data_IF_601356766367
#
_entry.id   IF_601356766367
#
_cell.length_a   1.000
_cell.length_b   1.000
_cell.length_c   1.000
_cell.angle_alpha   90.00
_cell.angle_beta   90.00
_cell.angle_gamma   90.00
#
_symmetry.space_group_name_H-M   'P 1'
#
loop_
_entity.id
_entity.type
_entity.pdbx_description
1 polymer ?
#
# COMPACT_ATOMS: atom_id res chain seq x y z
N UNK A 1 -16.70 9.83 7.92
CA UNK A 1 -15.59 9.62 7.53
C UNK A 1 -15.27 9.11 6.02
N UNK A 2 -14.80 9.46 4.94
CA UNK A 2 -14.61 8.94 4.10
C UNK A 2 -13.60 7.15 3.94
N UNK A 3 -13.61 6.53 2.79
CA UNK A 3 -12.87 5.00 3.21
C UNK A 3 -11.13 5.27 2.60
N UNK A 4 -10.33 5.08 3.59
CA UNK A 4 -9.09 5.28 3.37
C UNK A 4 -8.42 4.06 3.20
N UNK A 5 -8.07 4.05 1.13
CA UNK A 5 -7.43 3.14 0.87
C UNK A 5 -5.75 3.20 0.89
N UNK A 6 -4.72 2.47 0.92
CA UNK A 6 -3.70 2.71 0.84
C UNK A 6 -3.06 1.49 -0.42
N UNK A 7 -2.21 2.06 -1.27
CA UNK A 7 -1.75 1.47 -2.39
C UNK A 7 -1.22 1.03 -1.97
N UNK A 8 -0.21 -0.47 -2.13
CA UNK A 8 1.11 -1.55 -2.32
C UNK A 8 1.35 -1.81 -3.71
N UNK A 9 2.67 -0.67 -4.00
CA UNK A 9 2.86 -0.55 -5.79
C UNK A 9 4.35 -0.66 -5.71
N UNK A 10 5.28 -1.57 -6.55
CA UNK A 10 6.38 -1.60 -6.63
C UNK A 10 7.38 -0.56 -7.12
N UNK A 11 8.17 -0.19 -6.73
CA UNK A 11 8.75 1.00 -6.83
C UNK A 11 10.11 0.22 -8.09
N UNK A 12 10.54 1.25 -8.99
CA UNK A 12 11.26 1.05 -9.54
C UNK A 12 13.02 0.22 -9.44
N UNK A 13 13.23 0.54 -8.32
CA UNK A 13 14.35 -0.46 -7.44
C UNK A 13 14.22 -1.67 -6.74
N UNK A 14 13.16 -1.87 -7.19
CA UNK A 14 12.63 -3.56 -7.33
C UNK A 14 12.09 -3.43 -5.32
N UNK A 15 11.83 -2.31 -4.16
CA UNK A 15 11.03 -2.24 -3.41
C UNK A 15 9.46 -1.73 -3.82
N UNK A 16 9.26 -1.73 -2.53
CA UNK A 16 7.60 -2.07 -2.51
C UNK A 16 7.08 -0.59 -1.29
N UNK A 17 6.19 -0.08 -2.17
CA UNK A 17 5.85 1.86 -1.04
C UNK A 17 4.27 1.34 -0.77
N UNK A 18 4.39 1.78 0.18
CA UNK A 18 3.13 1.71 0.97
C UNK A 18 2.47 3.32 0.81
N UNK A 19 1.43 3.55 -0.21
CA UNK A 19 0.97 4.61 -0.20
C UNK A 19 -0.41 5.10 -0.05
N UNK A 20 -0.80 5.80 0.94
CA UNK A 20 -2.63 6.18 1.24
C UNK A 20 -2.73 7.34 0.06
N UNK A 21 -3.79 6.84 -0.67
CA UNK A 21 -4.72 8.00 -1.30
C UNK A 21 -5.04 9.27 -0.49
N UNK A 22 -4.54 9.89 -1.40
CA UNK A 22 -4.84 11.71 -0.81
C UNK A 22 -3.17 11.72 0.07
N UNK A 23 -2.01 11.04 -0.16
CA UNK A 23 -0.99 11.58 0.22
C UNK A 23 0.23 11.75 -0.74
N UNK A 24 0.83 12.76 -0.47
CA UNK A 24 2.00 13.23 -1.32
C UNK A 24 2.78 12.28 -1.06
N UNK A 25 3.09 11.61 -0.66
CA UNK A 25 4.50 11.01 0.18
C UNK A 25 3.93 9.52 0.59
N UNK A 26 5.32 8.35 0.41
CA UNK A 26 4.64 6.91 0.58
C UNK A 26 4.55 7.13 2.22
N UNK A 27 3.66 5.97 3.03
CA UNK A 27 3.68 5.64 4.22
C UNK A 27 4.95 4.64 4.72
N UNK A 28 5.62 4.48 3.67
CA UNK A 28 6.63 3.28 4.01
C UNK A 28 7.29 2.62 2.90
N UNK A 29 8.51 2.40 2.63
CA UNK A 29 8.84 1.75 1.76
C UNK A 29 9.68 0.51 1.94
N UNK A 30 9.73 -0.63 1.31
CA UNK A 30 10.13 -1.71 1.97
C UNK A 30 10.78 -2.71 1.06
N UNK A 31 11.96 -3.99 1.30
CA UNK A 31 12.55 -4.11 0.18
C UNK A 31 11.69 -5.44 -0.64
N UNK A 32 10.97 -5.78 0.19
CA UNK A 32 10.01 -7.10 -0.12
C UNK A 32 8.29 -6.60 -0.02
N UNK A 33 7.62 -7.51 -0.68
CA UNK A 33 6.08 -7.38 -1.44
C UNK A 33 5.20 -7.64 0.07
N UNK A 34 5.71 -8.58 0.94
CA UNK A 34 5.57 -9.18 2.40
C UNK A 34 5.10 -8.17 3.44
N UNK A 35 6.14 -7.47 3.69
CA UNK A 35 6.57 -6.27 4.69
C UNK A 35 5.35 -4.96 3.99
N UNK A 36 5.78 -5.02 2.84
CA UNK A 36 4.56 -3.80 2.62
C UNK A 36 3.24 -3.92 2.78
N UNK A 37 2.74 -5.27 2.35
CA UNK A 37 1.30 -5.78 2.67
C UNK A 37 1.10 -5.90 4.33
N UNK A 38 1.66 -5.97 4.68
CA UNK A 38 1.52 -6.33 6.54
C UNK A 38 1.46 -4.29 6.80
N UNK A 39 2.68 -4.03 6.24
CA UNK A 39 2.02 -2.22 7.29
C UNK A 39 0.94 -1.79 6.66
N UNK A 40 0.54 -1.92 5.00
CA UNK A 40 -0.78 -1.57 4.81
C UNK A 40 -1.98 -2.18 4.82
N UNK A 41 -1.83 -3.43 5.96
CA UNK A 41 -2.89 -3.50 6.27
C UNK A 41 -3.24 -3.14 7.74
N UNK A 42 -1.64 -3.09 8.50
CA UNK A 42 -1.97 -2.44 10.17
C UNK A 42 -2.79 -1.03 9.72
N UNK A 43 -2.12 0.16 8.95
CA UNK A 43 -2.72 0.97 8.31
C UNK A 43 -4.01 1.58 7.97
N UNK A 44 -4.54 0.49 7.40
CA UNK A 44 -5.55 0.13 7.20
C UNK A 44 -6.90 -0.13 8.48
N UNK A 45 -6.32 -1.65 9.10
CA UNK A 45 -7.13 -1.92 10.29
C UNK A 45 -6.91 -0.29 11.43
N UNK A 46 -6.29 0.18 11.21
CA UNK A 46 -6.08 1.67 12.17
C UNK A 46 -6.97 2.91 11.86
N UNK A 47 -7.85 2.73 10.98
CA UNK A 47 -8.78 3.45 10.56
C UNK A 47 -10.29 2.98 10.11
N UNK A 48 -11.37 3.65 10.49
CA UNK A 48 -12.75 3.63 10.56
C UNK A 48 -13.12 2.50 9.27
N UNK A 49 -12.53 2.70 8.18
CA UNK A 49 -13.06 2.23 7.00
C UNK A 49 -11.63 1.98 5.71
N UNK A 50 -10.57 1.12 6.26
CA UNK A 50 -9.78 1.07 5.77
C UNK A 50 -9.49 0.29 4.28
N UNK A 51 -9.44 0.30 3.04
CA UNK A 51 -9.00 -0.88 2.14
C UNK A 51 -7.63 -0.87 1.87
N UNK A 52 -7.17 -2.27 1.54
CA UNK A 52 -5.26 -2.19 0.95
C UNK A 52 -5.61 -2.38 -0.65
N UNK A 53 -5.22 -1.85 -1.83
CA UNK A 53 -5.05 -2.59 -2.93
C UNK A 53 -3.74 -3.15 -3.07
N UNK A 54 -3.38 -3.91 -3.44
CA UNK A 54 -1.66 -4.14 -3.93
C UNK A 54 -1.87 -4.42 -5.06
N UNK A 55 -0.72 -3.56 -5.76
CA UNK A 55 -0.03 -3.90 -7.27
C UNK A 55 0.78 -5.16 -7.63
N UNK A 56 1.04 -6.06 -8.69
CA UNK A 56 2.01 -6.92 -9.09
C UNK A 56 2.77 -5.95 -9.68
N UNK A 57 3.84 -7.10 -10.14
CA UNK A 57 5.38 -5.76 -10.84
C UNK A 57 5.03 -5.59 -12.15
N UNK A 58 3.49 -6.20 -12.88
CA UNK A 58 3.27 -6.05 -14.18
C UNK A 58 2.09 -5.11 -14.22
N UNK A 59 1.98 -4.61 -12.97
CA UNK A 59 0.73 -3.33 -12.95
C UNK A 59 -0.66 -3.59 -12.93
N UNK A 60 -0.79 -5.00 -12.66
CA UNK A 60 -2.21 -5.96 -12.68
C UNK A 60 -2.79 -5.68 -10.66
N UNK A 61 -3.89 -5.36 -10.85
CA UNK A 61 -4.28 -5.19 -9.39
C UNK A 61 -4.80 -6.18 -8.58
N UNK A 62 -3.90 -6.49 -7.94
CA UNK A 62 -4.30 -7.94 -6.78
C UNK A 62 -5.51 -7.28 -5.97
N UNK A 63 -7.09 -8.04 -6.08
CA UNK A 63 -7.81 -6.93 -5.14
C UNK A 63 -7.99 -8.60 -4.39
#
# INVERSE_FOLDING_TARGET
MGRKTYHVTPASNGDWKVTGVGNSRASGVHANKADAVAQAKELAKSQDLGQVVIHSRDGKIQT
#
